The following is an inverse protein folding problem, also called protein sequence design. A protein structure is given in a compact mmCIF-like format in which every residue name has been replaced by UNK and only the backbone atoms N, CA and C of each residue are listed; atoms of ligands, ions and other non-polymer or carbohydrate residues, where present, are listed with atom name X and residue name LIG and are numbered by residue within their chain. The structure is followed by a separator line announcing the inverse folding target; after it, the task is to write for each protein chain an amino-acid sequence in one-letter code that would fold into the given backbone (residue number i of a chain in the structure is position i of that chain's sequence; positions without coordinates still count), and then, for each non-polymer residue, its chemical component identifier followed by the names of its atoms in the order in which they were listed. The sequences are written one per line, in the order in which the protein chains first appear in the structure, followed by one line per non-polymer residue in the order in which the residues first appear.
data_IF_402745821348
#
_entry.id   IF_402745821348
#
_cell.length_a   1.000
_cell.length_b   1.000
_cell.length_c   1.000
_cell.angle_alpha   90.00
_cell.angle_beta   90.00
_cell.angle_gamma   90.00
#
_symmetry.space_group_name_H-M   'P 1'
#
loop_
_entity.id
_entity.type
_entity.pdbx_description
1 polymer ?
#
# COMPACT_ATOMS: atom_id res chain seq x y z
N UNK A 1 7.17 15.22 9.93
CA UNK A 1 5.99 14.38 10.36
C UNK A 1 6.81 13.06 11.15
N UNK A 2 6.49 12.66 12.15
CA UNK A 2 7.06 11.28 13.08
C UNK A 2 6.06 9.72 12.55
N UNK A 3 6.94 8.97 11.91
CA UNK A 3 6.09 7.69 11.81
C UNK A 3 6.79 6.35 12.43
N UNK A 4 6.42 5.40 13.38
CA UNK A 4 7.09 4.57 13.72
C UNK A 4 7.11 3.37 13.41
N UNK A 5 8.05 2.33 13.01
CA UNK A 5 8.16 1.16 12.54
C UNK A 5 8.64 -0.10 13.97
N UNK A 6 7.40 -0.63 13.45
CA UNK A 6 7.78 -2.15 14.63
C UNK A 6 8.20 -3.39 13.70
N UNK A 7 9.21 -3.61 14.64
CA UNK A 7 10.43 -4.74 14.14
C UNK A 7 10.60 -5.75 14.60
N UNK A 8 10.81 -7.05 14.53
CA UNK A 8 11.62 -7.57 15.04
C UNK A 8 12.91 -7.15 15.22
N UNK A 9 13.92 -7.75 16.51
CA UNK A 9 15.21 -7.01 16.66
C UNK A 9 16.42 -7.53 15.73
N UNK A 10 16.18 -8.54 14.94
CA UNK A 10 17.09 -8.63 13.30
C UNK A 10 16.64 -7.61 12.47
N UNK A 11 15.44 -7.42 11.82
CA UNK A 11 14.83 -6.45 11.47
C UNK A 11 15.70 -4.71 11.63
N UNK A 12 15.66 -4.40 12.83
CA UNK A 12 15.96 -3.44 13.41
C UNK A 12 17.38 -3.29 13.48
N UNK A 13 18.04 -4.29 13.42
CA UNK A 13 19.77 -4.02 13.13
C UNK A 13 19.93 -3.81 11.73
N UNK A 14 19.24 -4.81 10.55
CA UNK A 14 19.25 -4.15 9.42
C UNK A 14 18.93 -2.60 9.15
N UNK A 15 17.74 -2.15 9.75
CA UNK A 15 17.37 -0.60 9.33
C UNK A 15 18.74 0.39 10.35
N UNK A 16 19.10 0.10 11.32
CA UNK A 16 20.03 0.76 11.60
C UNK A 16 21.00 0.88 10.81
N UNK A 17 21.51 -0.22 10.03
CA UNK A 17 22.89 0.04 9.40
C UNK A 17 22.32 0.23 7.66
N UNK A 18 20.75 0.95 7.59
CA UNK A 18 20.33 1.64 6.39
C UNK A 18 19.75 0.35 5.44
N UNK A 19 19.95 -0.48 6.48
CA UNK A 19 19.39 -1.85 4.87
C UNK A 19 17.59 -1.58 4.95
N UNK A 20 17.07 -1.10 4.18
CA UNK A 20 15.60 -1.08 4.31
C UNK A 20 15.07 -1.80 3.47
N UNK A 21 13.54 -2.71 3.51
CA UNK A 21 13.45 -3.66 3.00
C UNK A 21 11.90 -2.88 2.48
N UNK A 22 11.65 -2.70 0.80
CA UNK A 22 10.63 -1.79 0.29
C UNK A 22 10.16 -2.85 -0.59
N UNK A 23 8.77 -3.92 0.20
CA UNK A 23 7.97 -4.81 -0.65
C UNK A 23 7.16 -4.29 -1.36
N UNK A 24 6.64 -5.57 -2.04
CA UNK A 24 5.63 -5.15 -3.07
C UNK A 24 4.53 -5.55 -2.52
N UNK A 25 3.35 -5.06 -3.09
CA UNK A 25 1.73 -5.32 -2.67
C UNK A 25 1.52 -6.93 -2.99
N UNK A 26 2.72 -7.47 -3.91
CA UNK A 26 2.14 -8.55 -4.23
C UNK A 26 3.13 -9.67 -3.02
N UNK A 27 4.12 -8.84 -2.82
CA UNK A 27 4.93 -9.80 -1.88
C UNK A 27 3.91 -9.97 -0.51
N UNK A 28 3.05 -8.86 0.10
CA UNK A 28 3.04 -8.94 1.15
C UNK A 28 1.48 -9.98 1.14
N UNK A 29 0.51 -9.61 -0.10
CA UNK A 29 -0.40 -10.79 -0.01
C UNK A 29 0.06 -12.45 -0.32
N UNK A 30 1.39 -12.36 -0.13
CA UNK A 30 1.51 -13.69 -0.14
C UNK A 30 2.16 -14.16 0.86
N UNK A 31 3.15 -12.98 1.42
CA UNK A 31 3.58 -13.69 2.63
C UNK A 31 2.87 -13.71 3.93
N UNK A 32 1.44 -13.23 3.72
CA UNK A 32 0.83 -13.07 4.72
C UNK A 32 -0.83 -14.73 4.60
N UNK A 33 -0.50 -15.33 3.21
CA UNK A 33 -1.47 -16.42 3.18
C UNK A 33 -1.04 -17.64 3.61
N UNK A 34 -0.05 -17.43 4.39
CA UNK A 34 1.15 -18.77 5.24
C UNK A 34 0.83 -18.55 6.51
N UNK A 35 0.72 -17.18 7.41
CA UNK A 35 0.77 -16.93 8.69
C UNK A 35 -0.53 -17.15 9.55
N UNK A 36 -2.26 -17.37 9.32
CA UNK A 36 -3.21 -17.78 9.89
C UNK A 36 -4.54 -17.09 9.45
N UNK A 37 -5.39 -17.17 9.26
CA UNK A 37 -6.89 -17.16 9.15
C UNK A 37 -7.71 -15.75 8.69
N UNK A 38 -6.49 -14.70 8.87
CA UNK A 38 -6.91 -13.51 8.30
C UNK A 38 -5.61 -12.71 7.52
N UNK A 39 -5.15 -13.24 6.33
CA UNK A 39 -4.53 -12.32 5.57
C UNK A 39 -5.18 -11.61 5.24
N UNK A 40 -4.13 -10.57 4.65
CA UNK A 40 -5.11 -9.05 3.88
C UNK A 40 -4.65 -9.49 2.09
N UNK A 41 -5.43 -10.65 1.95
CA UNK A 41 -5.19 -10.91 0.59
C UNK A 41 -5.76 -10.02 -0.49
N UNK A 42 -6.32 -9.05 -0.44
CA UNK A 42 -6.90 -8.06 -1.15
C UNK A 42 -5.91 -6.79 -1.36
N UNK A 43 -4.59 -7.32 -0.41
CA UNK A 43 -4.11 -5.86 -0.65
C UNK A 43 -3.78 -5.42 -1.99
N UNK A 44 -3.79 -4.54 -2.40
CA UNK A 44 -3.70 -4.00 -3.72
C UNK A 44 -5.09 -4.32 -4.58
N UNK A 45 -5.99 -4.18 -4.50
CA UNK A 45 -7.13 -5.31 -5.36
C UNK A 45 -8.15 -4.26 -4.83
N UNK A 46 -9.12 -3.99 -5.75
CA UNK A 46 -10.27 -3.03 -5.44
C UNK A 46 -11.18 -3.72 -6.69
N UNK A 47 -12.48 -3.13 -6.38
CA UNK A 47 -13.54 -3.28 -7.62
C UNK A 47 -14.35 -1.93 -7.65
N UNK A 48 -14.81 -1.78 -9.19
CA UNK A 48 -15.48 -0.96 -9.91
C UNK A 48 -17.05 -1.48 -9.88
N UNK A 49 -17.78 -1.14 -9.20
CA UNK A 49 -19.02 -1.49 -8.95
C UNK A 49 -20.24 -0.66 -10.68
N UNK A 50 -20.81 -0.94 -11.18
CA UNK A 50 -21.64 -0.70 -12.13
C UNK A 50 -23.06 -0.75 -11.77
N UNK A 51 -24.10 0.40 -11.18
CA UNK A 51 -25.43 0.33 -11.30
C UNK A 51 -26.16 0.99 -12.29
N UNK A 52 -27.20 0.47 -12.68
CA UNK A 52 -27.97 1.27 -13.56
C UNK A 52 -29.16 0.79 -14.37
N UNK A 53 -29.98 1.07 -15.01
CA UNK A 53 -31.54 0.14 -15.52
C UNK A 53 -30.82 -0.25 -17.15
N UNK A 54 -29.93 0.88 -17.76
CA UNK A 54 -29.42 0.61 -19.08
C UNK A 54 -27.75 0.80 -19.01
N UNK A 55 -26.79 0.36 -19.41
CA UNK A 55 -25.78 1.04 -18.69
C UNK A 55 -24.75 0.20 -20.56
N UNK A 56 -24.26 1.41 -21.12
CA UNK A 56 -23.64 0.91 -22.61
C UNK A 56 -22.39 1.65 -22.25
N UNK A 57 -21.08 0.77 -21.82
CA UNK A 57 -19.59 1.74 -21.85
C UNK A 57 -18.62 1.31 -22.47
N UNK A 58 -18.01 1.96 -23.35
CA UNK A 58 -16.85 1.90 -23.74
C UNK A 58 -15.54 2.03 -22.92
N UNK A 59 -14.60 1.60 -22.79
CA UNK A 59 -13.65 2.22 -22.22
C UNK A 59 -12.14 1.59 -22.46
N UNK A 60 -11.21 1.52 -21.95
CA UNK A 60 -9.58 0.90 -22.59
C UNK A 60 -8.65 0.65 -21.12
N UNK A 61 -8.14 -0.29 -20.64
CA UNK A 61 -7.06 -0.73 -20.42
C UNK A 61 -6.13 -1.26 -20.36
N UNK A 62 -5.09 -0.64 -19.99
CA UNK A 62 -3.88 -0.90 -21.20
C UNK A 62 -3.62 -1.38 -22.01
N UNK A 63 -3.69 -2.55 -23.16
CA UNK A 63 -3.53 -2.93 -24.75
C UNK A 63 -5.61 -3.35 -24.50
N UNK A 64 -5.90 -3.80 -23.62
CA UNK A 64 -7.75 -4.10 -24.03
C UNK A 64 -8.50 -2.76 -24.03
N UNK A 65 -9.31 -3.02 -25.33
CA UNK A 65 -10.38 -1.71 -25.75
C UNK A 65 -11.97 -3.06 -25.56
N UNK A 66 -12.29 -2.47 -24.84
CA UNK A 66 -13.69 -2.67 -25.05
C UNK A 66 -14.99 -1.72 -25.58
N UNK A 67 -15.91 -1.96 -26.30
CA UNK A 67 -16.65 -1.10 -26.46
C UNK A 67 -18.29 -1.87 -26.83
N UNK A 68 -18.89 -0.64 -26.09
CA UNK A 68 -20.75 -1.15 -26.68
C UNK A 68 -20.66 -2.05 -25.49
N UNK A 69 -20.46 -2.44 -24.39
CA UNK A 69 -20.55 -3.32 -23.60
C UNK A 69 -22.26 -3.10 -23.16
N UNK A 70 -23.13 -3.86 -23.28
CA UNK A 70 -24.75 -3.48 -22.67
C UNK A 70 -25.03 -4.38 -21.98
N UNK A 71 -25.63 -4.10 -20.85
CA UNK A 71 -26.38 -4.70 -19.80
C UNK A 71 -28.11 -3.52 -19.70
N UNK A 72 -29.01 -4.90 -19.66
CA UNK A 72 -30.60 -4.00 -19.71
C UNK A 72 -30.78 -5.16 -18.33
N UNK A 73 -31.59 -4.89 -17.27
CA UNK A 73 -32.56 -5.39 -16.91
C UNK A 73 -33.02 -4.73 -15.80
N UNK A 74 -33.50 -5.36 -14.46
CA UNK A 74 -34.29 -4.41 -13.09
C UNK A 74 -32.69 -4.73 -12.25
N UNK A 75 -32.34 -3.99 -12.70
CA UNK A 75 -30.80 -3.16 -11.46
C UNK A 75 -29.62 -4.01 -12.05
N UNK A 76 -29.40 -4.05 -13.30
CA UNK A 76 -27.96 -4.62 -13.75
C UNK A 76 -26.73 -3.94 -13.06
N UNK A 77 -26.46 -5.13 -12.36
CA UNK A 77 -24.78 -4.86 -11.54
C UNK A 77 -23.87 -5.35 -12.15
N UNK A 78 -22.67 -4.53 -12.87
CA UNK A 78 -21.42 -5.31 -12.93
C UNK A 78 -19.73 -4.60 -12.30
N UNK A 79 -19.23 -6.07 -11.54
CA UNK A 79 -18.67 -5.22 -11.11
C UNK A 79 -17.19 -5.95 -12.04
N UNK A 80 -16.07 -5.26 -12.05
CA UNK A 80 -15.11 -5.13 -12.92
C UNK A 80 -13.73 -5.41 -11.42
N UNK A 81 -13.17 -6.62 -11.23
CA UNK A 81 -12.28 -6.59 -10.11
C UNK A 81 -10.90 -6.16 -11.03
N UNK A 82 -9.91 -5.40 -10.40
CA UNK A 82 -8.48 -5.14 -10.51
C UNK A 82 -7.49 -5.36 -10.08
N UNK A 83 -6.18 -5.72 -10.56
CA UNK A 83 -4.85 -5.75 -9.01
C UNK A 83 -3.79 -4.84 -9.51
N UNK A 84 -3.11 -4.10 -8.56
CA UNK A 84 -2.44 -2.99 -8.76
C UNK A 84 -1.60 -3.28 -7.72
N UNK A 85 -0.14 -3.41 -8.69
CA UNK A 85 0.81 -3.65 -7.28
C UNK A 85 2.02 -2.57 -7.64
N UNK A 86 2.74 -2.34 -6.03
CA UNK A 86 3.63 -1.18 -6.07
C UNK A 86 4.89 -1.42 -5.16
N UNK A 87 5.54 -0.90 -4.83
CA UNK A 87 6.64 -0.96 -3.62
C UNK A 87 6.04 -0.02 -2.73
N UNK A 88 6.16 -0.49 -1.68
CA UNK A 88 5.17 0.12 -0.65
C UNK A 88 6.36 -0.46 0.56
N UNK A 89 6.26 0.79 1.40
CA UNK A 89 7.04 0.96 2.97
C UNK A 89 5.91 1.33 3.81
N UNK A 90 5.38 0.60 4.29
CA UNK A 90 4.25 0.39 5.75
C UNK A 90 5.09 0.85 6.96
N UNK A 91 4.53 1.86 7.93
CA UNK A 91 4.74 2.42 9.11
C UNK A 91 3.28 2.62 9.74
N UNK A 92 3.57 2.71 10.98
CA UNK A 92 2.22 3.49 12.39
C UNK A 92 2.63 5.04 12.32
N UNK A 93 1.43 5.64 11.93
CA UNK A 93 1.75 7.01 12.17
C UNK A 93 1.79 7.74 13.51
N UNK A 94 2.81 8.54 13.78
CA UNK A 94 3.89 9.21 15.28
C UNK A 94 4.83 8.70 15.43
N UNK A 95 5.06 9.32 16.49
CA UNK A 95 6.24 8.60 17.53
C UNK A 95 5.40 7.31 18.35
N UNK A 96 6.21 6.29 18.69
CA UNK A 96 6.51 5.27 19.38
C UNK A 96 5.39 5.65 20.54
N UNK A 97 4.30 4.31 20.53
CA UNK A 97 3.34 4.34 21.27
C UNK A 97 3.39 2.81 21.61
N UNK A 98 3.41 2.95 23.15
CA UNK A 98 3.60 1.47 23.52
C UNK A 98 2.59 0.25 23.44
N UNK A 99 1.24 1.25 23.69
CA UNK A 99 -0.19 0.60 23.56
C UNK A 99 -0.12 -0.23 22.01
N UNK A 100 0.07 0.68 21.22
CA UNK A 100 -0.26 0.19 19.62
C UNK A 100 0.71 -1.23 19.60
N UNK A 101 2.04 -0.80 20.40
CA UNK A 101 3.07 -2.38 20.36
C UNK A 101 2.75 -3.70 20.81
N UNK A 102 2.48 -2.95 21.79
CA UNK A 102 1.04 -4.16 22.87
C UNK A 102 0.33 -5.06 21.82
N UNK A 103 -1.02 -4.20 21.14
CA UNK A 103 -2.19 -4.55 20.79
C UNK A 103 -1.23 -5.22 19.01
N UNK A 104 -0.15 -5.01 18.62
CA UNK A 104 0.58 -5.35 17.34
C UNK A 104 1.46 -7.12 18.21
N UNK A 105 1.83 -6.89 18.75
CA UNK A 105 2.27 -7.98 19.33
C UNK A 105 1.86 -9.18 19.96
N UNK A 106 0.02 -8.66 20.53
CA UNK A 106 -0.44 -9.46 21.07
C UNK A 106 -1.41 -9.87 20.30
N UNK A 107 -1.90 -9.23 19.47
CA UNK A 107 -2.92 -9.45 18.62
C UNK A 107 -4.54 -8.64 19.29
N UNK A 108 -5.45 -8.00 18.18
CA UNK A 108 -6.67 -7.40 19.11
C UNK A 108 -7.74 -8.75 18.22
N UNK A 109 -8.85 -8.43 18.96
CA UNK A 109 -10.26 -9.64 18.55
C UNK A 109 -10.05 -9.16 16.94
N UNK A 110 -9.60 -8.69 16.01
CA UNK A 110 -9.68 -8.53 15.05
C UNK A 110 -8.33 -8.30 14.12
N UNK A 111 -7.01 -9.06 14.80
CA UNK A 111 -5.94 -8.51 14.31
C UNK A 111 -4.66 -9.99 14.82
N UNK A 112 -4.26 -10.52 13.90
CA UNK A 112 -3.73 -11.88 14.34
C UNK A 112 -2.24 -11.37 15.49
N UNK A 113 -1.98 -11.75 16.36
CA UNK A 113 -1.12 -11.29 16.72
C UNK A 113 0.45 -11.85 16.40
N UNK A 114 1.73 -10.97 16.79
CA UNK A 114 2.78 -10.68 15.93
C UNK A 114 3.87 -10.76 17.05
N UNK A 115 4.11 -11.78 18.00
CA UNK A 115 4.94 -12.01 18.97
C UNK A 115 6.19 -11.22 18.99
N UNK A 116 7.14 -11.46 17.73
CA UNK A 116 8.09 -11.33 17.21
C UNK A 116 8.52 -9.66 17.27
N UNK A 117 7.25 -8.96 17.19
CA UNK A 117 7.89 -7.50 16.69
C UNK A 117 8.12 -7.17 18.59
N UNK A 118 9.52 -7.18 18.69
CA UNK A 118 9.87 -6.94 20.27
C UNK A 118 10.31 -4.95 20.00
N UNK A 119 10.71 -4.68 18.88
CA UNK A 119 11.73 -3.83 18.70
C UNK A 119 11.04 -2.39 17.90
N UNK A 120 11.63 -1.34 17.93
CA UNK A 120 10.39 -0.33 17.19
C UNK A 120 11.87 0.97 16.35
N UNK A 121 11.48 1.67 15.68
CA UNK A 121 12.46 2.19 14.95
C UNK A 121 11.19 3.75 14.31
N UNK A 122 11.75 5.21 15.26
CA UNK A 122 11.02 6.06 14.92
C UNK A 122 11.97 6.89 13.86
N UNK A 123 11.04 6.91 12.90
CA UNK A 123 11.45 7.94 11.65
C UNK A 123 11.07 9.59 11.58
N UNK A 124 12.11 10.01 10.91
CA UNK A 124 11.12 11.32 10.36
C UNK A 124 10.83 11.47 8.98
N UNK A 125 9.76 11.79 8.47
CA UNK A 125 8.73 11.40 7.34
C UNK A 125 9.66 11.89 6.17
N UNK A 126 10.15 13.59 6.64
CA UNK A 126 10.34 14.53 5.76
C UNK A 126 11.61 13.98 5.20
N UNK A 127 12.83 13.65 5.86
CA UNK A 127 14.08 12.83 5.50
C UNK A 127 13.57 11.29 5.15
N UNK A 128 12.68 10.79 5.28
CA UNK A 128 12.62 9.14 4.65
C UNK A 128 11.78 9.21 3.44
N UNK A 129 11.04 10.77 3.19
CA UNK A 129 10.47 10.69 1.91
C UNK A 129 11.66 11.12 0.78
N UNK A 130 12.53 11.75 0.94
CA UNK A 130 13.98 12.14 0.33
C UNK A 130 14.72 11.63 -0.06
N UNK A 131 14.80 10.26 0.76
CA UNK A 131 15.55 8.64 0.71
C UNK A 131 14.58 7.74 -0.62
N UNK A 132 13.09 8.03 -1.02
CA UNK A 132 12.20 7.40 -2.03
C UNK A 132 12.46 8.14 -2.95
N UNK A 133 13.03 9.16 -2.74
CA UNK A 133 13.45 10.49 -4.18
C UNK A 133 14.39 9.65 -4.86
N UNK A 134 15.49 9.59 -4.03
CA UNK A 134 16.95 9.05 -4.69
C UNK A 134 16.38 7.31 -4.82
N UNK A 135 15.22 6.97 -4.59
CA UNK A 135 15.73 5.64 -4.98
C UNK A 135 15.10 5.71 -6.47
N UNK A 136 13.79 6.18 -6.69
CA UNK A 136 13.12 6.76 -7.69
C UNK A 136 13.95 7.08 -8.90
N UNK A 137 14.81 8.37 -8.54
CA UNK A 137 15.82 8.38 -9.40
C UNK A 137 16.76 7.53 -9.81
N UNK A 138 17.73 6.85 -8.81
CA UNK A 138 18.28 5.35 -8.50
C UNK A 138 17.90 4.34 -10.08
N UNK A 139 16.33 3.97 -9.99
CA UNK A 139 15.72 3.33 -10.46
C UNK A 139 15.86 3.77 -12.02
N UNK A 140 15.64 4.73 -12.43
CA UNK A 140 16.04 5.17 -13.58
C UNK A 140 14.63 4.99 -14.83
N UNK A 141 13.64 5.18 -14.46
CA UNK A 141 12.24 5.43 -14.55
C UNK A 141 11.56 6.25 -15.01
N UNK A 142 11.39 6.97 -15.63
CA UNK A 142 11.00 8.41 -15.99
C UNK A 142 8.84 8.45 -15.46
N UNK A 143 8.43 6.98 -15.56
CA UNK A 143 7.44 6.88 -15.34
C UNK A 143 6.63 6.20 -14.05
N UNK A 144 7.67 6.07 -13.27
CA UNK A 144 7.52 5.71 -11.83
C UNK A 144 7.50 7.18 -10.96
N UNK A 145 6.19 6.99 -9.93
CA UNK A 145 5.84 8.26 -9.23
C UNK A 145 5.81 7.82 -7.33
N UNK A 146 6.06 8.56 -6.37
CA UNK A 146 5.85 8.30 -5.16
C UNK A 146 4.67 9.21 -4.82
N UNK A 147 4.04 8.26 -4.00
CA UNK A 147 2.57 8.70 -3.38
C UNK A 147 3.14 7.96 -1.98
N UNK A 148 2.29 8.88 -1.63
CA UNK A 148 2.42 8.83 0.06
C UNK A 148 1.23 9.57 0.93
N UNK A 149 0.81 8.80 2.06
CA UNK A 149 0.00 8.95 2.46
C UNK A 149 -0.82 8.25 3.77
N UNK A 150 -1.97 8.43 4.80
CA UNK A 150 -2.36 7.98 5.35
C UNK A 150 -3.30 6.48 4.90
N UNK A 151 -3.51 5.24 5.74
CA UNK A 151 -4.34 4.07 4.70
C UNK A 151 -5.65 4.79 5.70
N UNK A 152 -6.41 4.23 4.54
CA UNK A 152 -7.80 4.35 4.89
C UNK A 152 -8.66 3.18 4.84
N UNK A 153 -9.11 2.88 6.32
CA UNK A 153 -9.61 1.34 6.69
C UNK A 153 -11.23 1.54 6.06
N UNK A 154 -11.48 0.99 5.10
CA UNK A 154 -12.89 1.11 4.16
C UNK A 154 -13.44 -0.07 3.42
N UNK A 155 -14.66 -0.22 3.16
CA UNK A 155 -14.58 -0.88 1.69
C UNK A 155 -13.60 -0.80 0.50
N UNK A 156 -13.00 -1.99 -0.13
CA UNK A 156 -12.09 -1.65 -1.33
C UNK A 156 -13.45 -1.49 -2.91
N UNK A 157 -14.81 -1.44 -2.45
CA UNK A 157 -15.44 -1.34 -3.64
C UNK A 157 -15.75 -0.02 -4.06
N UNK A 158 -15.86 0.37 -4.76
CA UNK A 158 -16.14 1.46 -5.75
C UNK A 158 -17.63 1.64 -6.14
N UNK A 159 -19.47 1.91 -5.68
CA UNK A 159 -19.76 1.63 -6.87
C UNK A 159 -20.51 2.95 -7.22
N UNK A 160 -20.33 2.97 -9.08
CA UNK A 160 -20.46 4.00 -9.62
C UNK A 160 -21.90 4.43 -9.71
N UNK A 161 -22.96 4.60 -9.58
CA UNK A 161 -24.28 4.81 -10.20
C UNK A 161 -24.49 5.80 -11.47
N UNK A 162 -25.08 4.94 -12.14
CA UNK A 162 -25.41 6.11 -13.14
C UNK A 162 -26.73 6.83 -13.11
N UNK A 163 -26.90 7.59 -12.01
CA UNK A 163 -28.14 8.43 -12.11
C UNK A 163 -28.16 9.68 -12.97
N UNK A 164 -28.61 9.55 -14.18
CA UNK A 164 -28.78 10.33 -15.29
C UNK A 164 -27.63 10.96 -16.20
N UNK A 165 -27.65 11.03 -17.22
CA UNK A 165 -27.11 11.45 -18.53
C UNK A 165 -25.49 11.47 -18.28
N UNK A 166 -24.93 11.12 -19.84
CA UNK A 166 -23.53 11.02 -20.05
C UNK A 166 -22.28 10.90 -19.64
N UNK A 167 -22.60 9.62 -18.79
CA UNK A 167 -21.18 9.21 -18.18
C UNK A 167 -19.62 9.64 -18.65
N UNK A 168 -19.36 10.66 -19.33
CA UNK A 168 -17.96 11.07 -19.49
C UNK A 168 -17.04 11.31 -18.77
N UNK A 169 -17.67 10.50 -17.29
CA UNK A 169 -16.26 10.43 -16.23
C UNK A 169 -15.43 9.52 -16.73
N UNK A 170 -14.55 9.98 -17.58
CA UNK A 170 -13.49 9.39 -18.48
C UNK A 170 -11.91 9.62 -17.88
N UNK A 171 -11.46 8.16 -17.98
CA UNK A 171 -10.25 7.46 -17.55
C UNK A 171 -9.90 8.05 -16.17
N UNK A 172 -10.18 9.21 -15.91
CA UNK A 172 -9.41 10.03 -14.23
C UNK A 172 -9.91 9.44 -13.08
N UNK A 173 -11.25 9.04 -13.35
CA UNK A 173 -11.60 8.68 -12.27
C UNK A 173 -11.46 7.20 -12.27
N UNK A 174 -11.21 6.14 -12.85
CA UNK A 174 -10.34 4.72 -12.69
C UNK A 174 -9.43 4.97 -12.38
N UNK A 175 -8.29 5.90 -12.90
CA UNK A 175 -7.14 5.89 -12.47
C UNK A 175 -6.99 6.59 -10.91
N UNK A 176 -7.45 7.60 -10.78
CA UNK A 176 -7.79 8.00 -9.74
C UNK A 176 -7.73 7.01 -7.98
N UNK A 177 -8.82 5.82 -8.83
CA UNK A 177 -9.37 5.44 -7.79
C UNK A 177 -8.23 3.78 -8.13
N UNK A 178 -7.95 3.63 -9.03
CA UNK A 178 -6.47 2.40 -8.63
C UNK A 178 -5.19 3.21 -7.77
N UNK A 179 -4.86 4.44 -7.45
CA UNK A 179 -3.93 4.95 -6.83
C UNK A 179 -4.39 4.78 -5.60
N UNK A 180 -5.66 5.11 -5.27
CA UNK A 180 -6.72 4.78 -4.07
C UNK A 180 -5.98 3.43 -3.26
N UNK A 181 -6.64 2.51 -4.05
CA UNK A 181 -6.14 1.12 -3.57
C UNK A 181 -4.71 0.89 -3.06
N UNK A 182 -3.66 1.72 -3.17
CA UNK A 182 -2.68 1.33 -2.79
C UNK A 182 -2.64 1.49 -1.26
N UNK A 183 -3.87 2.35 -0.99
CA UNK A 183 -3.77 3.20 0.59
C UNK A 183 -4.82 2.84 1.18
N UNK A 184 -5.91 1.80 0.69
CA UNK A 184 -6.94 1.05 1.30
C UNK A 184 -6.51 -0.19 2.07
N UNK A 185 -6.91 0.05 3.00
CA UNK A 185 -7.34 -1.86 3.95
C UNK A 185 -8.63 -2.07 4.79
N UNK A 186 -8.77 -2.98 4.66
CA UNK A 186 -10.20 -3.56 5.68
C UNK A 186 -9.81 -3.44 7.04
N UNK A 187 -11.19 -2.46 7.65
CA UNK A 187 -11.19 -2.56 8.66
C UNK A 187 -10.22 -3.35 10.03
N UNK A 188 -10.64 -4.76 9.65
CA UNK A 188 -9.53 -5.80 10.10
C UNK A 188 -8.41 -5.38 10.54
N UNK A 189 -7.77 -4.53 9.69
CA UNK A 189 -6.60 -3.93 10.10
C UNK A 189 -6.24 -2.97 10.54
N UNK A 190 -7.28 -2.31 11.37
CA UNK A 190 -7.16 -0.78 11.76
C UNK A 190 -6.11 -0.97 13.66
N UNK A 191 -5.09 -1.81 13.36
CA UNK A 191 -4.83 -1.68 14.55
C UNK A 191 -3.35 -0.49 14.71
N UNK A 192 -2.69 -0.25 13.28
CA UNK A 192 -1.20 0.86 13.54
C UNK A 192 -1.68 1.57 13.00
N UNK A 193 -2.93 2.21 12.76
CA UNK A 193 -2.99 3.95 12.04
C UNK A 193 -1.70 3.92 10.98
N UNK A 194 -1.90 3.14 10.17
CA UNK A 194 -0.85 3.13 8.66
C UNK A 194 -0.63 4.06 8.08
N UNK A 195 0.60 4.77 8.00
CA UNK A 195 1.46 5.23 7.04
C UNK A 195 2.14 4.82 6.05
N UNK A 196 1.57 4.64 4.69
CA UNK A 196 2.27 4.50 3.90
C UNK A 196 3.45 5.37 2.66
N UNK A 197 4.55 4.77 2.10
CA UNK A 197 5.22 5.49 0.99
C UNK A 197 5.33 4.39 0.12
N UNK A 198 4.91 5.01 -1.33
CA UNK A 198 4.86 3.87 -2.47
C UNK A 198 5.43 4.79 -3.70
N UNK A 199 6.29 3.48 -4.20
CA UNK A 199 6.73 3.96 -5.76
C UNK A 199 5.99 3.35 -6.90
N UNK A 200 5.11 3.83 -7.82
CA UNK A 200 3.95 3.32 -8.56
C UNK A 200 4.40 3.42 -9.78
N UNK A 201 4.53 2.34 -10.97
CA UNK A 201 4.93 2.49 -12.04
C UNK A 201 3.38 2.39 -13.03
N UNK A 202 3.00 3.14 -13.89
CA UNK A 202 1.70 3.11 -14.64
C UNK A 202 2.12 1.73 -15.65
N UNK A 203 3.34 1.97 -16.43
CA UNK A 203 3.17 0.38 -17.09
C UNK A 203 4.33 -0.45 -16.06
N UNK A 204 3.21 -1.45 -15.75
CA UNK A 204 3.19 -2.44 -14.30
C UNK A 204 4.05 -3.80 -14.62
N UNK A 205 5.01 -4.08 -15.75
CA UNK A 205 5.02 -5.30 -16.16
C UNK A 205 6.77 -5.87 -15.06
N UNK A 206 6.85 -4.69 -14.99
CA UNK A 206 8.50 -5.28 -14.04
C UNK A 206 8.66 -4.92 -12.30
N UNK A 207 7.52 -4.61 -11.41
CA UNK A 207 7.73 -4.44 -10.26
C UNK A 207 8.00 -5.86 -9.26
N UNK A 208 8.09 -6.42 -9.26
CA UNK A 208 7.51 -7.52 -9.32
C UNK A 208 8.60 -8.30 -7.65
N UNK A 209 9.80 -7.61 -7.26
CA UNK A 209 10.56 -7.90 -6.39
C UNK A 209 10.89 -6.75 -5.42
N UNK A 210 10.71 -7.12 -4.28
CA UNK A 210 11.21 -6.13 -3.01
C UNK A 210 12.61 -5.73 -3.49
N UNK A 211 12.54 -4.61 -3.03
CA UNK A 211 14.02 -3.41 -3.28
C UNK A 211 14.36 -3.54 -1.52
N UNK A 212 15.79 -3.84 -1.72
CA UNK A 212 16.49 -3.67 -0.66
C UNK A 212 17.37 -2.35 -0.94
N UNK A 213 17.59 -1.65 0.24
CA UNK A 213 18.40 -0.46 0.23
C UNK A 213 19.98 -0.62 -0.03
N UNK A 214 20.51 -2.18 0.41
CA UNK A 214 21.61 -2.59 0.88
C UNK A 214 22.34 -3.22 -1.04
N UNK A 215 21.44 -3.14 -1.62
CA UNK A 215 21.96 -3.18 -2.87
C UNK A 215 21.73 -1.83 -3.74
N UNK A 216 21.93 -1.16 -3.01
CA UNK A 216 21.97 0.15 -3.46
C UNK A 216 23.52 1.59 -2.92
N UNK A 217 23.35 2.61 -3.40
CA UNK A 217 24.35 3.08 -3.63
C UNK A 217 24.60 3.62 -1.69
N UNK A 218 25.78 3.49 -0.91
CA UNK A 218 26.05 4.26 0.09
C UNK A 218 25.20 5.23 0.65
N UNK A 219 25.42 5.95 -0.51
CA UNK A 219 24.58 7.56 -0.16
C UNK A 219 22.92 6.89 -0.02
N UNK A 220 22.30 6.47 -0.66
CA UNK A 220 21.29 6.13 -0.57
C UNK A 220 20.92 5.60 1.10
N UNK A 221 22.21 4.55 1.50
CA UNK A 221 21.87 4.01 2.62
C UNK A 221 22.38 5.02 3.85
N UNK A 222 22.82 5.63 3.66
CA UNK A 222 23.21 7.12 5.23
C UNK A 222 21.93 8.41 4.83
N UNK A 223 20.85 8.11 3.90
CA UNK A 223 19.54 8.93 3.81
C UNK A 223 18.46 8.55 4.39
N UNK A 224 18.51 7.07 4.48
CA UNK A 224 17.67 5.99 4.98
C UNK A 224 17.72 5.94 6.73
N UNK A 225 19.63 6.15 7.07
CA UNK A 225 20.01 6.47 8.43
C UNK A 225 19.59 7.33 9.15
N UNK A 226 19.55 8.66 7.86
CA UNK A 226 19.43 9.93 8.54
C UNK A 226 17.61 10.51 8.65
N UNK A 227 17.22 9.22 8.19
CA UNK A 227 15.72 9.85 8.74
C UNK A 227 15.44 9.28 10.06
N UNK A 228 16.10 7.89 10.46
CA UNK A 228 16.20 7.64 11.89
C UNK A 228 16.00 8.37 12.98
N UNK A 229 15.22 8.88 13.98
CA UNK A 229 15.15 9.83 15.07
C UNK A 229 15.32 9.48 16.29
N UNK A 230 14.42 7.96 16.53
CA UNK A 230 15.03 7.42 17.73
C UNK A 230 14.46 6.04 17.46
N UNK A 231 14.79 5.01 18.65
CA UNK A 231 15.34 3.88 18.31
C UNK A 231 15.05 3.06 19.60
N UNK A 232 13.91 2.24 20.12
CA UNK A 232 14.11 1.03 21.14
C UNK A 232 14.31 -0.25 20.64
N UNK A 233 14.62 -1.12 22.00
CA UNK A 233 15.05 -1.91 21.81
C UNK A 233 14.28 -2.97 22.99
N UNK A 234 13.78 -4.49 22.55
CA UNK A 234 13.54 -5.51 23.45
C UNK A 234 12.34 -4.63 24.50
N UNK A 235 10.97 -5.29 24.52
CA UNK A 235 9.78 -4.99 25.29
C UNK A 235 10.30 -6.59 25.94
N UNK A 236 10.54 -7.02 26.83
CA UNK A 236 10.50 -8.06 27.33
C UNK A 236 8.71 -8.17 27.97
#
# INVERSE_FOLDING_TARGET
MLITKYCTPDARQHILSGNFKIGSLSEYRSSEAGGGLMADRGEGMGEIGLAGNSLIRSGRFGSFNFSNVGLSGDRPFFTQGFSIDAHVYCTSVGGYNRDTHMNIRNGTRSYCANPNYKSFIVLDLDYLIKAFEEIKYSMNKDDTNIYNGEVRYCSREKVIRSENSNVNSSGNDVEMHMKDIIFIKQDIFQVENEYRISIFSINNDKLLKSVYTRDMSEYIQKLFVRSIVDKGANLE
#
